data_IF_335772897562
#
_entry.id   IF_335772897562
#
_cell.length_a   1.000
_cell.length_b   1.000
_cell.length_c   1.000
_cell.angle_alpha   90.00
_cell.angle_beta   90.00
_cell.angle_gamma   90.00
#
_symmetry.space_group_name_H-M   'P 1'
#
loop_
_entity.id
_entity.type
_entity.pdbx_description
1 polymer ?
#
# COMPACT_ATOMS: atom_id res chain seq x y z
N UNK A 1 -24.14 -7.70 -2.62
CA UNK A 1 -23.27 -7.32 -4.29
C UNK A 1 -23.38 -6.09 -4.15
N UNK A 2 -21.95 -6.09 -4.39
CA UNK A 2 -21.82 -4.79 -4.38
C UNK A 2 -21.63 -3.69 -5.16
N UNK A 3 -22.06 -2.57 -5.33
CA UNK A 3 -22.53 -1.75 -5.81
C UNK A 3 -21.34 -0.87 -6.81
N UNK A 4 -21.12 -0.01 -8.18
CA UNK A 4 -19.85 0.82 -8.61
C UNK A 4 -20.18 1.91 -7.30
N UNK A 5 -20.73 2.53 -7.14
CA UNK A 5 -20.62 3.32 -5.80
C UNK A 5 -20.79 3.31 -4.90
N UNK A 6 -20.99 2.64 -4.26
CA UNK A 6 -20.42 2.11 -2.99
C UNK A 6 -19.28 2.17 -1.82
N UNK A 7 -19.22 2.71 -0.95
CA UNK A 7 -18.12 2.91 -0.10
C UNK A 7 -18.36 2.04 1.52
N UNK A 8 -17.31 1.20 1.69
CA UNK A 8 -17.19 0.84 2.74
C UNK A 8 -16.55 0.91 3.28
N UNK A 9 -16.64 1.17 5.07
CA UNK A 9 -15.69 1.24 5.95
C UNK A 9 -15.80 0.55 7.16
N UNK A 10 -14.91 -0.30 7.43
CA UNK A 10 -15.06 -1.51 8.34
C UNK A 10 -13.97 -1.26 9.42
N UNK A 11 -13.79 -1.41 10.81
CA UNK A 11 -12.97 -1.29 11.35
C UNK A 11 -12.64 -2.35 11.86
N UNK A 12 -11.60 -2.66 12.45
CA UNK A 12 -11.28 -3.32 12.95
C UNK A 12 -11.30 -5.07 12.01
N UNK A 13 -11.10 -4.57 10.59
CA UNK A 13 -10.99 -5.24 9.74
C UNK A 13 -9.90 -6.33 9.60
N UNK A 14 -8.40 -6.26 10.15
CA UNK A 14 -7.69 -7.13 10.27
C UNK A 14 -7.61 -7.12 11.64
N UNK A 15 -7.06 -8.29 12.53
CA UNK A 15 -6.92 -8.83 13.81
C UNK A 15 -5.35 -8.09 14.13
N UNK A 16 -5.44 -7.23 15.13
CA UNK A 16 -4.61 -6.71 15.94
C UNK A 16 -3.31 -7.40 15.72
N UNK A 17 -3.04 -8.65 15.78
CA UNK A 17 -1.48 -9.27 15.95
C UNK A 17 -1.35 -9.38 14.91
N UNK A 18 -2.34 -9.48 13.46
CA UNK A 18 -1.68 -9.32 12.41
C UNK A 18 -1.27 -7.64 11.93
N UNK A 19 -2.14 -7.13 12.48
CA UNK A 19 -1.48 -5.45 12.13
C UNK A 19 -0.22 -5.13 12.98
N UNK A 20 0.14 -5.92 14.16
CA UNK A 20 1.24 -5.73 14.60
C UNK A 20 2.31 -6.39 14.04
N UNK A 21 2.18 -7.66 13.26
CA UNK A 21 2.92 -8.64 12.63
C UNK A 21 3.26 -7.60 11.44
N UNK A 22 2.78 -7.37 10.77
CA UNK A 22 2.84 -6.33 9.44
C UNK A 22 3.85 -4.71 10.27
N UNK A 23 3.30 -4.09 10.95
CA UNK A 23 4.35 -3.19 11.43
C UNK A 23 5.87 -3.51 12.24
N UNK A 24 6.08 -4.92 12.51
CA UNK A 24 7.35 -5.13 13.06
C UNK A 24 7.84 -5.48 11.60
N UNK A 25 7.17 -6.00 10.66
CA UNK A 25 8.35 -6.24 9.04
C UNK A 25 8.66 -4.86 8.79
N UNK A 26 7.58 -3.87 8.68
CA UNK A 26 7.72 -2.74 7.91
C UNK A 26 8.26 -1.36 8.38
N UNK A 27 9.13 -2.15 10.08
CA UNK A 27 9.73 -1.22 10.86
C UNK A 27 11.09 -1.71 10.86
N UNK A 28 11.22 -2.74 10.79
CA UNK A 28 12.79 -3.46 10.44
C UNK A 28 12.41 -4.79 11.51
N UNK A 29 11.85 -4.76 12.80
CA UNK A 29 12.22 -5.62 13.91
C UNK A 29 11.93 -6.82 13.73
N UNK A 30 11.29 -7.47 12.75
CA UNK A 30 11.45 -8.86 12.39
C UNK A 30 11.29 -9.10 10.79
N UNK A 31 11.95 -9.93 10.17
CA UNK A 31 12.11 -10.59 8.72
C UNK A 31 10.63 -11.39 8.55
N UNK A 32 10.38 -10.84 7.51
CA UNK A 32 9.20 -12.15 6.89
C UNK A 32 9.83 -12.51 5.61
N UNK A 33 9.56 -14.07 5.78
CA UNK A 33 10.31 -15.41 4.83
C UNK A 33 11.74 -15.02 4.77
N UNK A 34 12.27 -14.59 6.34
CA UNK A 34 13.93 -14.35 6.28
C UNK A 34 14.65 -13.55 5.60
N UNK A 35 13.88 -12.76 5.25
CA UNK A 35 13.66 -11.19 4.05
C UNK A 35 13.93 -9.99 5.50
N UNK A 36 14.60 -8.80 5.61
CA UNK A 36 14.59 -8.08 6.01
C UNK A 36 13.94 -6.83 4.52
N UNK A 37 13.03 -5.97 5.37
CA UNK A 37 11.51 -5.66 4.27
C UNK A 37 12.92 -3.99 4.06
N UNK A 38 12.66 -4.23 2.65
CA UNK A 38 13.90 -3.21 1.92
C UNK A 38 12.56 -1.71 1.92
N UNK A 39 13.28 -0.53 1.85
CA UNK A 39 13.16 0.79 1.97
C UNK A 39 13.58 1.23 0.73
N UNK A 40 13.12 2.28 -0.53
CA UNK A 40 13.53 2.71 -1.53
C UNK A 40 13.51 3.91 -1.22
N UNK A 41 14.08 4.93 -1.98
CA UNK A 41 14.15 6.66 -1.15
C UNK A 41 13.40 6.89 -2.70
N UNK A 42 12.64 8.04 -2.67
CA UNK A 42 11.55 8.47 -3.96
C UNK A 42 11.50 10.27 -3.17
N UNK A 43 12.54 11.16 -4.13
CA UNK A 43 12.69 12.04 -3.50
C UNK A 43 11.36 13.44 -3.68
N UNK A 44 10.32 12.64 -4.17
CA UNK A 44 9.13 13.59 -4.31
C UNK A 44 7.87 12.76 -4.40
N UNK A 45 7.34 12.65 -3.53
CA UNK A 45 6.05 11.17 -3.79
C UNK A 45 4.93 11.89 -4.49
N UNK A 46 4.39 14.07 -4.40
CA UNK A 46 3.78 14.43 -4.81
C UNK A 46 3.59 14.24 -6.66
N UNK A 47 4.61 14.17 -7.56
CA UNK A 47 4.61 13.63 -8.74
C UNK A 47 4.32 14.66 -9.14
N UNK A 48 4.12 15.92 -9.29
CA UNK A 48 3.42 17.21 -10.03
C UNK A 48 3.99 17.46 -11.12
N UNK A 49 5.08 17.17 -11.62
CA UNK A 49 5.70 17.60 -12.79
C UNK A 49 5.81 18.87 -13.13
N UNK A 50 5.45 19.83 -11.50
CA UNK A 50 5.21 21.54 -11.60
C UNK A 50 6.51 21.30 -10.72
N UNK A 51 6.85 22.96 -10.86
CA UNK A 51 7.99 23.51 -10.24
C UNK A 51 7.14 24.33 -8.77
N UNK A 52 6.12 23.90 -8.83
CA UNK A 52 5.42 24.15 -7.27
C UNK A 52 5.05 22.38 -6.51
N UNK A 53 6.20 22.06 -7.43
CA UNK A 53 6.57 20.37 -6.47
C UNK A 53 6.59 20.80 -4.82
N UNK A 54 5.79 20.20 -4.03
CA UNK A 54 5.92 20.37 -2.50
C UNK A 54 7.63 20.08 -2.15
N UNK A 55 8.14 18.62 -2.82
CA UNK A 55 9.52 18.29 -2.27
C UNK A 55 8.98 17.33 -0.90
N UNK A 56 8.40 16.62 -1.41
CA UNK A 56 7.96 15.52 -0.20
C UNK A 56 8.69 14.09 -0.44
N UNK A 57 10.07 14.10 0.24
CA UNK A 57 10.70 12.69 0.21
C UNK A 57 9.87 11.77 0.83
N UNK A 58 10.34 10.58 0.48
CA UNK A 58 9.72 9.47 1.44
C UNK A 58 10.42 8.69 0.98
N UNK A 59 10.30 6.89 1.93
CA UNK A 59 10.79 5.62 1.10
C UNK A 59 9.60 5.20 1.03
N UNK A 60 9.61 4.32 -0.36
CA UNK A 60 8.40 3.38 -0.60
C UNK A 60 8.89 2.08 -0.78
N UNK A 61 8.35 0.91 -1.10
CA UNK A 61 8.31 -0.44 -1.56
C UNK A 61 6.90 -0.84 -1.91
N UNK A 62 6.77 -0.91 -3.65
CA UNK A 62 6.20 -1.50 -4.27
C UNK A 62 5.51 -3.21 -3.89
N UNK A 63 4.49 -3.19 -3.93
CA UNK A 63 4.14 -5.14 -3.77
C UNK A 63 3.59 -5.00 -5.20
N UNK A 64 3.01 -4.83 -5.82
CA UNK A 64 2.11 -4.71 -6.82
C UNK A 64 2.34 -3.87 -7.52
N UNK A 65 2.38 -3.63 -8.92
CA UNK A 65 2.56 -2.97 -10.06
C UNK A 65 1.42 -2.99 -10.58
N UNK A 66 0.84 -1.89 -10.87
CA UNK A 66 -0.57 -1.61 -11.86
C UNK A 66 0.02 -1.59 -12.98
N UNK A 67 -0.61 -2.30 -14.07
CA UNK A 67 -0.76 -2.19 -15.62
C UNK A 67 -1.97 -1.65 -16.11
N UNK A 68 -1.54 -1.26 -17.40
CA UNK A 68 -2.41 -0.11 -17.91
C UNK A 68 -2.81 -0.90 -19.13
N UNK A 69 -3.63 -2.24 -18.72
CA UNK A 69 -3.95 -3.10 -19.99
C UNK A 69 -5.21 -3.11 -19.31
N UNK A 70 -6.39 -3.26 -19.92
CA UNK A 70 -7.52 -3.69 -19.57
C UNK A 70 -8.09 -4.78 -19.10
N UNK A 71 -7.40 -6.20 -19.76
CA UNK A 71 -7.30 -7.48 -19.14
C UNK A 71 -6.46 -7.77 -18.08
N UNK A 72 -5.34 -6.51 -17.76
CA UNK A 72 -4.34 -7.28 -16.73
C UNK A 72 -4.68 -7.24 -15.35
N UNK A 73 -4.60 -7.74 -14.49
CA UNK A 73 -4.59 -8.15 -13.04
C UNK A 73 -3.05 -7.16 -12.92
N UNK A 74 -2.84 -6.88 -11.61
CA UNK A 74 -1.47 -6.62 -11.19
C UNK A 74 -0.39 -7.08 -10.98
N UNK A 75 0.67 -6.62 -11.37
CA UNK A 75 1.57 -7.53 -11.32
C UNK A 75 2.50 -7.80 -10.09
N UNK A 76 3.48 -8.64 -9.23
CA UNK A 76 3.64 -8.74 -8.38
C UNK A 76 5.06 -8.63 -8.47
N UNK A 77 5.46 -7.75 -7.62
CA UNK A 77 6.93 -6.96 -8.06
C UNK A 77 7.75 -7.24 -6.84
N UNK A 78 7.25 -7.86 -5.45
CA UNK A 78 7.84 -8.04 -4.51
C UNK A 78 7.57 -9.66 -4.25
N UNK A 79 8.24 -10.08 -3.50
CA UNK A 79 7.82 -11.38 -2.29
C UNK A 79 7.10 -10.98 -0.81
N UNK A 80 7.33 -9.52 -0.70
CA UNK A 80 6.19 -8.82 0.46
C UNK A 80 5.13 -9.00 0.66
N UNK A 81 4.45 -9.28 -0.74
CA UNK A 81 3.35 -9.21 -1.65
C UNK A 81 2.48 -10.27 -0.38
N UNK A 82 3.43 -11.17 -0.45
CA UNK A 82 2.71 -12.91 0.43
C UNK A 82 2.19 -12.23 1.83
N UNK A 83 2.73 -10.86 2.29
CA UNK A 83 2.30 -10.78 4.00
C UNK A 83 0.82 -10.07 3.85
N UNK A 84 0.28 -9.85 2.40
CA UNK A 84 -0.73 -9.32 2.68
C UNK A 84 -1.87 -10.29 1.96
N UNK A 85 -1.94 -11.37 1.60
CA UNK A 85 -2.80 -12.82 1.21
C UNK A 85 -3.64 -12.33 2.08
N UNK A 86 -3.44 -13.15 3.58
CA UNK A 86 -4.65 -13.21 4.52
C UNK A 86 -5.56 -11.89 4.29
N UNK A 87 -5.32 -10.80 4.32
CA UNK A 87 -6.22 -9.61 4.05
C UNK A 87 -6.70 -9.64 2.79
N UNK A 88 -6.22 -10.40 2.07
CA UNK A 88 -7.18 -10.19 0.88
C UNK A 88 -8.03 -11.11 0.49
N UNK A 89 -8.16 -12.35 1.12
CA UNK A 89 -8.48 -13.75 1.17
C UNK A 89 -9.68 -13.10 2.58
N UNK A 90 -9.60 -12.16 3.31
CA UNK A 90 -10.64 -11.70 4.39
C UNK A 90 -11.28 -11.10 3.32
N UNK A 91 -10.93 -9.97 2.66
CA UNK A 91 -11.92 -9.48 1.78
C UNK A 91 -12.53 -10.15 0.93
N UNK A 92 -12.10 -10.84 0.26
CA UNK A 92 -12.86 -11.95 -0.65
C UNK A 92 -14.56 -12.61 0.41
N UNK A 93 -13.77 -13.31 1.70
CA UNK A 93 -14.58 -13.99 2.53
C UNK A 93 -16.06 -13.11 2.64
N UNK A 94 -15.49 -11.63 3.32
CA UNK A 94 -16.20 -10.59 3.56
C UNK A 94 -17.33 -10.11 2.62
N UNK A 95 -16.91 -10.00 1.25
CA UNK A 95 -17.78 -9.57 0.15
C UNK A 95 -18.34 -10.49 -0.71
N UNK A 96 -17.97 -11.99 -0.28
CA UNK A 96 -18.24 -13.38 -0.60
C UNK A 96 -18.10 -13.42 -2.18
N UNK A 97 -17.15 -13.52 -2.47
CA UNK A 97 -16.12 -13.54 -3.83
C UNK A 97 -15.39 -14.63 -3.82
N UNK A 98 -15.62 -15.28 -4.79
CA UNK A 98 -14.52 -16.42 -5.13
C UNK A 98 -12.90 -16.12 -4.70
N UNK A 99 -12.68 -14.64 -4.91
CA UNK A 99 -10.94 -14.33 -4.92
C UNK A 99 -11.17 -12.80 -4.92
N UNK A 100 -10.02 -12.39 -4.49
CA UNK A 100 -10.00 -10.77 -4.52
C UNK A 100 -8.40 -10.47 -4.79
N UNK A 101 -7.68 -10.16 -5.73
CA UNK A 101 -6.52 -9.97 -6.28
C UNK A 101 -6.32 -8.36 -6.10
N UNK A 102 -4.95 -7.70 -5.51
CA UNK A 102 -4.71 -6.47 -5.59
C UNK A 102 -4.20 -6.13 -7.14
N UNK A 103 -4.84 -4.83 -7.63
CA UNK A 103 -4.21 -4.09 -9.26
C UNK A 103 -3.25 -3.18 -8.55
N UNK A 104 -2.95 -2.79 -7.31
CA UNK A 104 -1.56 -2.24 -6.70
C UNK A 104 -1.52 -2.20 -5.44
N UNK A 105 -0.18 -2.13 -4.58
CA UNK A 105 -0.07 -2.07 -3.52
C UNK A 105 1.30 -1.71 -3.34
N UNK A 106 1.47 -0.63 -2.48
CA UNK A 106 2.84 0.13 -1.86
C UNK A 106 2.57 0.38 -0.62
N UNK A 107 3.93 0.87 0.13
CA UNK A 107 3.38 1.48 0.87
C UNK A 107 4.80 2.53 1.35
N UNK A 108 4.43 3.69 1.77
CA UNK A 108 5.42 4.50 1.71
C UNK A 108 5.56 4.87 3.38
N UNK A 109 6.68 5.21 3.43
CA UNK A 109 7.36 5.98 5.17
C UNK A 109 7.84 7.35 4.87
N UNK A 110 6.80 8.56 4.96
CA UNK A 110 6.70 9.73 4.95
C UNK A 110 7.30 10.56 5.85
N UNK A 111 8.59 11.57 5.78
CA UNK A 111 9.12 12.34 7.38
C UNK A 111 8.48 13.53 7.38
N UNK A 112 8.29 13.71 8.93
CA UNK A 112 8.35 15.24 9.37
C UNK A 112 8.34 16.39 8.28
N UNK A 113 7.77 17.44 8.00
CA UNK A 113 7.96 18.67 7.45
C UNK A 113 8.18 19.76 8.40
N UNK A 114 9.01 20.66 8.03
CA UNK A 114 8.80 22.40 8.65
C UNK A 114 7.94 22.94 8.17
N UNK A 115 7.33 22.41 6.83
CA UNK A 115 6.17 23.24 6.46
C UNK A 115 5.18 23.23 7.57
N UNK A 116 4.25 24.67 7.83
CA UNK A 116 3.23 24.87 8.75
C UNK A 116 1.78 23.67 8.32
N UNK A 117 1.54 23.43 6.44
CA UNK A 117 0.35 23.00 6.24
C UNK A 117 1.05 22.55 5.60
N UNK A 118 0.84 20.74 5.71
CA UNK A 118 1.37 19.40 5.27
C UNK A 118 0.27 18.56 4.86
N UNK A 119 -0.03 19.01 3.39
CA UNK A 119 -0.83 18.63 2.55
C UNK A 119 -0.55 18.09 1.07
N UNK A 120 -0.35 16.59 0.93
CA UNK A 120 0.08 16.74 -0.46
C UNK A 120 -1.32 16.71 -1.23
N UNK A 121 -0.82 16.79 -2.79
CA UNK A 121 -1.93 17.18 -3.95
C UNK A 121 -2.35 15.73 -3.74
N UNK A 122 -3.59 15.72 -4.62
CA UNK A 122 -4.34 14.34 -4.75
C UNK A 122 -3.35 13.60 -6.10
N UNK A 123 -3.53 12.35 -5.77
CA UNK A 123 -3.21 11.42 -6.62
C UNK A 123 -4.24 11.06 -7.57
N UNK A 124 -4.20 11.18 -8.93
CA UNK A 124 -5.29 10.73 -9.87
C UNK A 124 -4.77 10.03 -10.98
#
# INVERSE_FOLDING_TARGET
MIQDNEVFVIDDFIEKEYQEQIKKVLLGSEPFDNQEFPWYFIEDVTASGDDDSQHRPAMSHQYVEFQDDKDSMGVIASDFHDMFIPMLQRAAFKFRMPYVNALQGRSFLQFPTNKKMSVDLPHI
#
